data_IF_788278378994
#
_entry.id   IF_788278378994
#
_cell.length_a   1.000
_cell.length_b   1.000
_cell.length_c   1.000
_cell.angle_alpha   90.00
_cell.angle_beta   90.00
_cell.angle_gamma   90.00
#
_symmetry.space_group_name_H-M   'P 1'
#
loop_
_entity.id
_entity.type
_entity.pdbx_description
1 polymer ?
#
# COMPACT_ATOMS: atom_id res chain seq x y z
N UNK A 1 -4.95 28.07 -6.17
CA UNK A 1 -4.98 27.93 -4.46
C UNK A 1 -4.59 28.86 -4.07
N UNK A 2 -5.60 30.07 -2.92
CA UNK A 2 -3.88 31.08 -2.55
C UNK A 2 -3.07 30.20 -1.45
N UNK A 3 -2.09 30.86 -1.17
CA UNK A 3 -0.78 30.19 -0.20
C UNK A 3 -1.54 30.24 0.78
N UNK A 4 -2.35 30.81 1.41
CA UNK A 4 -3.46 31.31 2.93
C UNK A 4 -4.54 30.26 2.93
N UNK A 5 -5.25 30.14 2.15
CA UNK A 5 -6.26 28.89 1.87
C UNK A 5 -5.78 27.69 2.06
N UNK A 6 -4.66 26.98 1.33
CA UNK A 6 -3.97 26.12 2.00
C UNK A 6 -3.45 25.81 3.56
N UNK A 7 -2.62 26.84 4.01
CA UNK A 7 -2.40 26.65 5.34
C UNK A 7 -3.46 26.99 6.39
N UNK A 8 -4.66 27.67 6.13
CA UNK A 8 -5.47 27.41 6.82
C UNK A 8 -6.21 25.92 7.05
N UNK A 9 -6.57 25.49 5.90
CA UNK A 9 -6.83 23.94 5.78
C UNK A 9 -5.89 22.93 6.18
N UNK A 10 -4.58 22.80 6.13
CA UNK A 10 -3.84 22.36 6.61
C UNK A 10 -3.84 22.32 8.13
N UNK A 11 -3.72 23.46 8.76
CA UNK A 11 -3.88 23.27 9.96
C UNK A 11 -5.11 22.86 10.73
N UNK A 12 -6.32 23.75 10.03
CA UNK A 12 -7.53 22.82 10.76
C UNK A 12 -7.78 21.12 10.46
N UNK A 13 -7.11 20.83 9.25
CA UNK A 13 -7.03 18.99 9.21
C UNK A 13 -6.06 18.63 10.20
N UNK A 14 -4.65 18.90 11.09
CA UNK A 14 -4.07 18.63 11.91
C UNK A 14 -4.63 18.66 13.43
N UNK A 15 -5.79 20.22 13.68
CA UNK A 15 -6.68 20.13 14.50
C UNK A 15 -7.52 19.04 15.03
N UNK A 16 -8.00 18.78 14.10
CA UNK A 16 -9.10 17.82 13.78
C UNK A 16 -8.57 16.55 14.18
N UNK A 17 -7.63 16.01 13.01
CA UNK A 17 -7.04 14.70 13.78
C UNK A 17 -6.41 14.60 14.69
N UNK A 18 -6.09 15.54 15.41
CA UNK A 18 -5.69 15.15 17.02
C UNK A 18 -6.65 15.04 17.64
N UNK A 19 -7.89 15.95 17.49
CA UNK A 19 -9.27 16.04 18.09
C UNK A 19 -9.62 14.80 18.22
N UNK A 20 -9.67 13.94 17.12
CA UNK A 20 -10.44 12.83 17.09
C UNK A 20 -9.15 11.35 17.56
N UNK A 21 -7.70 12.05 17.09
CA UNK A 21 -7.09 10.83 18.25
C UNK A 21 -7.17 10.93 19.52
N UNK A 22 -7.14 11.90 20.01
CA UNK A 22 -7.77 11.74 21.99
C UNK A 22 -9.01 11.01 22.31
N UNK A 23 -10.09 10.98 21.39
CA UNK A 23 -11.38 10.02 21.48
C UNK A 23 -10.92 8.22 21.46
N UNK A 24 -9.66 7.96 20.79
CA UNK A 24 -9.35 6.85 20.72
C UNK A 24 -8.48 6.09 21.27
N UNK A 25 -7.43 6.93 21.69
CA UNK A 25 -6.08 6.30 22.65
C UNK A 25 -5.36 7.01 23.44
N UNK A 26 -4.71 7.20 24.29
CA UNK A 26 -3.31 8.29 24.20
C UNK A 26 -2.00 7.91 23.77
N UNK A 27 -1.97 6.74 23.47
CA UNK A 27 -0.98 5.91 22.58
C UNK A 27 -0.88 6.34 20.79
N UNK A 28 -2.74 6.52 20.48
CA UNK A 28 -2.94 6.86 18.72
C UNK A 28 -2.04 8.53 19.36
N UNK A 29 -2.61 8.97 19.88
CA UNK A 29 -2.14 10.33 19.80
C UNK A 29 -0.34 10.78 19.33
N UNK A 30 0.35 9.52 20.12
CA UNK A 30 2.03 9.61 20.01
C UNK A 30 2.25 9.51 18.77
N UNK A 31 1.54 8.38 18.25
CA UNK A 31 1.74 7.80 16.92
C UNK A 31 1.19 8.80 15.25
N UNK A 32 -0.23 9.72 15.57
CA UNK A 32 0.07 10.62 15.22
C UNK A 32 1.01 11.81 15.03
N UNK A 33 1.35 12.28 16.39
CA UNK A 33 2.69 12.96 16.46
C UNK A 33 3.46 12.71 15.87
N UNK A 34 4.14 11.47 15.74
CA UNK A 34 5.56 11.08 15.33
C UNK A 34 5.33 11.10 13.75
N UNK A 35 3.77 10.61 13.42
CA UNK A 35 3.88 10.65 11.42
C UNK A 35 3.84 11.78 11.39
N UNK A 36 3.08 13.11 11.85
CA UNK A 36 3.41 14.35 11.61
C UNK A 36 4.30 14.69 11.59
N UNK A 37 5.47 14.29 12.48
CA UNK A 37 6.90 14.85 12.56
C UNK A 37 8.06 14.66 11.23
N UNK A 38 7.25 12.77 11.27
CA UNK A 38 8.25 12.63 9.93
C UNK A 38 7.91 13.19 8.67
N UNK A 39 6.12 13.51 8.70
CA UNK A 39 5.93 14.33 7.05
C UNK A 39 7.00 15.51 7.15
N UNK A 40 7.27 16.16 8.15
CA UNK A 40 7.17 18.00 8.21
C UNK A 40 8.64 17.53 7.37
N UNK A 41 9.41 16.66 8.37
CA UNK A 41 11.21 16.45 7.89
C UNK A 41 11.21 15.98 6.75
N UNK A 42 10.87 15.38 6.18
CA UNK A 42 10.43 14.44 4.43
C UNK A 42 10.50 15.44 3.74
N UNK A 43 9.47 16.31 3.71
CA UNK A 43 9.09 17.80 3.21
C UNK A 43 10.35 18.75 3.12
N UNK A 44 10.57 19.02 4.21
CA UNK A 44 11.95 19.91 4.21
C UNK A 44 13.49 19.57 3.73
N UNK A 45 13.86 18.44 4.18
CA UNK A 45 14.86 17.58 4.21
C UNK A 45 15.29 16.49 3.10
N UNK A 46 14.21 15.43 3.51
CA UNK A 46 14.90 13.78 3.74
C UNK A 46 14.09 13.82 2.17
N UNK A 47 13.82 14.27 1.45
CA UNK A 47 13.30 14.04 0.08
C UNK A 47 14.45 14.37 -1.36
N UNK A 48 15.88 15.24 -0.86
CA UNK A 48 16.71 15.29 -1.15
C UNK A 48 17.84 14.06 -1.69
N UNK A 49 17.53 13.29 -0.47
CA UNK A 49 18.40 11.82 -0.49
C UNK A 49 17.78 11.03 -1.47
N UNK A 50 18.18 9.72 -2.11
CA UNK A 50 18.09 8.93 -2.76
C UNK A 50 17.91 7.77 -1.35
N UNK A 51 16.96 7.06 -1.88
CA UNK A 51 16.45 5.41 -0.70
C UNK A 51 16.47 6.30 0.36
N UNK A 52 16.49 7.16 0.88
CA UNK A 52 16.09 7.77 2.39
C UNK A 52 14.77 8.26 2.25
N UNK A 53 14.55 8.88 0.62
CA UNK A 53 13.00 8.93 0.49
C UNK A 53 12.14 8.33 0.47
N UNK A 54 12.36 7.02 0.08
CA UNK A 54 11.33 6.15 -0.35
C UNK A 54 11.67 5.31 0.57
N UNK A 55 12.43 5.29 1.76
CA UNK A 55 11.79 4.47 3.20
C UNK A 55 11.00 5.06 3.69
N UNK A 56 11.92 6.70 3.89
CA UNK A 56 10.65 7.54 4.42
C UNK A 56 8.96 7.00 4.09
N UNK A 57 8.84 6.96 2.98
CA UNK A 57 7.52 6.88 2.58
C UNK A 57 6.67 5.75 2.78
N UNK A 58 7.66 4.42 2.78
CA UNK A 58 7.33 3.63 3.42
C UNK A 58 6.91 3.15 4.94
N UNK A 59 7.89 4.17 5.58
CA UNK A 59 7.97 4.69 7.27
C UNK A 59 6.63 5.00 7.60
N UNK A 60 6.31 5.97 6.52
CA UNK A 60 4.58 6.25 6.54
C UNK A 60 3.37 5.41 6.81
N UNK A 61 3.45 4.29 5.66
CA UNK A 61 2.58 3.46 5.48
C UNK A 61 2.61 2.65 7.25
N UNK A 62 3.88 2.14 7.05
CA UNK A 62 3.93 1.55 8.44
C UNK A 62 3.36 1.81 9.04
N UNK A 63 3.52 3.04 9.81
CA UNK A 63 3.26 4.28 11.15
C UNK A 63 1.52 4.12 11.26
N UNK A 64 1.43 4.18 9.84
CA UNK A 64 -0.49 3.73 9.61
C UNK A 64 -0.73 2.40 9.79
N UNK A 65 -0.39 1.70 8.98
CA UNK A 65 -1.14 0.15 9.52
C UNK A 65 -0.89 0.08 11.55
N UNK A 66 0.37 0.52 12.60
CA UNK A 66 0.08 0.11 13.66
C UNK A 66 -0.40 1.02 14.07
N UNK A 67 -1.21 2.54 13.72
CA UNK A 67 -1.98 3.31 14.25
C UNK A 67 -3.43 2.36 13.92
N UNK A 68 -3.52 1.69 12.66
CA UNK A 68 -4.78 0.90 12.81
C UNK A 68 -4.92 -0.50 14.11
N UNK A 69 -3.54 -0.78 14.32
CA UNK A 69 -3.81 -1.85 15.38
C UNK A 69 -4.14 -1.60 16.28
N UNK A 70 -3.17 0.18 17.03
CA UNK A 70 -3.84 0.20 18.16
C UNK A 70 -5.15 1.34 18.13
N UNK A 71 -5.54 1.22 17.44
CA UNK A 71 -7.25 2.03 17.40
C UNK A 71 -8.26 1.03 17.21
N UNK A 72 -8.10 -0.36 16.59
CA UNK A 72 -8.95 -1.70 16.64
C UNK A 72 -8.36 -2.55 17.74
N UNK A 73 -7.36 -2.52 18.37
CA UNK A 73 -6.76 -3.38 19.36
C UNK A 73 -7.01 -4.84 18.72
N UNK A 74 -6.86 -4.99 17.50
CA UNK A 74 -6.82 -6.60 16.89
C UNK A 74 -4.97 -6.19 16.58
N UNK A 75 -4.27 -7.68 16.93
CA UNK A 75 -2.79 -8.10 16.85
C UNK A 75 -2.82 -8.20 15.33
N UNK A 76 -1.92 -7.44 14.78
CA UNK A 76 -1.63 -7.40 13.26
C UNK A 76 -0.73 -8.58 13.25
N UNK A 77 -0.96 -9.57 12.27
CA UNK A 77 -0.30 -10.71 12.04
C UNK A 77 1.02 -9.86 11.28
N UNK A 78 2.50 -10.27 11.71
CA UNK A 78 3.81 -9.80 11.02
C UNK A 78 3.88 -9.94 9.74
N UNK A 79 3.05 -11.46 9.32
CA UNK A 79 3.32 -11.14 7.86
C UNK A 79 2.47 -10.00 6.97
N UNK A 80 1.51 -9.72 7.56
CA UNK A 80 0.79 -8.39 7.09
C UNK A 80 1.24 -7.22 6.66
N UNK A 81 2.36 -7.25 8.08
CA UNK A 81 2.79 -5.82 8.15
C UNK A 81 4.14 -5.94 6.87
N UNK A 82 4.63 -6.92 6.90
CA UNK A 82 5.69 -7.39 6.29
C UNK A 82 5.00 -6.95 4.69
N UNK A 83 4.07 -7.48 4.35
CA UNK A 83 3.14 -7.21 2.60
C UNK A 83 2.82 -5.62 2.62
N UNK A 84 2.74 -4.76 4.16
CA UNK A 84 2.53 -3.66 3.92
C UNK A 84 3.77 -3.03 3.32
N UNK A 85 4.72 -3.73 3.60
CA UNK A 85 6.48 -2.48 4.33
C UNK A 85 6.57 -3.28 2.53
N UNK A 86 6.47 -4.01 2.12
CA UNK A 86 7.18 -4.63 0.73
C UNK A 86 5.85 -4.04 -0.30
N UNK A 87 4.85 -4.09 -0.16
CA UNK A 87 4.00 -2.93 -0.79
C UNK A 87 4.26 -1.62 -1.46
N UNK A 88 4.16 -1.40 -0.19
CA UNK A 88 4.52 0.45 -0.29
C UNK A 88 6.17 0.93 -0.77
N UNK A 89 7.11 -0.05 -0.83
CA UNK A 89 7.94 0.35 -1.53
C UNK A 89 8.21 -0.15 -2.69
N UNK A 90 7.29 -1.10 -3.24
CA UNK A 90 7.47 -1.46 -4.50
C UNK A 90 6.35 -0.28 -5.11
N UNK A 91 5.36 0.36 -4.79
CA UNK A 91 4.58 1.33 -5.55
C UNK A 91 5.47 2.64 -5.50
N UNK A 92 6.21 3.12 -3.91
CA UNK A 92 7.26 4.37 -4.24
C UNK A 92 8.12 4.24 -5.20
N UNK A 93 9.00 2.99 -5.45
CA UNK A 93 9.71 2.84 -6.35
C UNK A 93 9.21 2.65 -8.04
N UNK A 94 7.66 2.23 -7.88
CA UNK A 94 7.31 2.45 -9.46
C UNK A 94 6.77 3.92 -9.68
N UNK A 95 6.26 4.90 -8.75
CA UNK A 95 6.13 6.14 -9.17
C UNK A 95 7.52 6.70 -9.54
N UNK A 96 8.86 6.32 -8.64
CA UNK A 96 10.22 7.31 -9.18
C UNK A 96 10.36 6.12 -10.93
N UNK A 97 10.44 5.40 -10.88
CA UNK A 97 10.45 4.99 -12.26
C UNK A 97 9.31 5.99 -13.60
N UNK A 98 8.72 5.76 -13.02
CA UNK A 98 7.41 6.58 -14.14
C UNK A 98 8.07 8.42 -14.23
N UNK A 99 8.32 8.61 -13.15
CA UNK A 99 9.31 10.09 -13.18
C UNK A 99 10.35 10.27 -13.86
N UNK A 100 11.30 8.76 -13.74
CA UNK A 100 12.10 8.69 -14.32
C UNK A 100 12.19 8.60 -15.96
N UNK A 101 11.39 7.53 -16.73
CA UNK A 101 10.55 7.92 -17.71
C UNK A 101 10.07 9.07 -18.57
N UNK A 102 9.52 9.91 -17.75
CA UNK A 102 9.07 11.37 -18.28
C UNK A 102 10.04 12.26 -18.52
N UNK A 103 11.26 12.24 -17.52
CA UNK A 103 12.56 13.19 -17.61
C UNK A 103 13.23 12.33 -19.03
N UNK A 104 13.23 11.42 -19.07
CA UNK A 104 14.25 10.71 -20.50
C UNK A 104 13.26 11.33 -21.50
N UNK A 105 12.12 11.23 -21.47
CA UNK A 105 11.41 11.84 -23.00
C UNK A 105 11.07 13.43 -22.98
N UNK A 106 11.00 14.32 -21.69
CA UNK A 106 10.93 15.56 -21.62
C UNK A 106 12.51 16.02 -22.10
N UNK A 107 13.61 15.89 -22.46
CA UNK A 107 14.93 15.96 -23.07
C UNK A 107 14.90 17.38 -23.51
N UNK A 108 13.88 18.25 -23.92
CA UNK A 108 13.83 18.69 -25.02
C UNK A 108 13.92 20.72 -24.41
N UNK A 109 13.04 20.95 -23.37
CA UNK A 109 13.41 21.79 -22.66
C UNK A 109 12.96 22.31 -21.02
N UNK A 110 13.92 23.00 -20.61
CA UNK A 110 13.99 23.26 -18.97
C UNK A 110 13.87 22.29 -17.93
N UNK A 111 15.23 21.65 -17.69
CA UNK A 111 15.69 20.71 -17.06
C UNK A 111 16.63 21.06 -15.43
N UNK A 112 15.26 21.69 -14.65
CA UNK A 112 15.76 22.58 -13.53
C UNK A 112 14.83 22.22 -12.29
N UNK A 113 13.74 22.12 -12.76
CA UNK A 113 12.28 21.48 -11.59
C UNK A 113 11.82 20.45 -11.25
N UNK A 114 12.71 19.15 -11.88
CA UNK A 114 11.90 17.91 -11.93
C UNK A 114 12.85 17.03 -10.92
N UNK A 115 13.36 17.36 -9.62
CA UNK A 115 13.62 16.67 -8.76
C UNK A 115 15.30 16.32 -8.66
N UNK A 116 16.22 16.94 -8.11
CA UNK A 116 17.15 16.94 -7.90
C UNK A 116 17.63 15.07 -7.50
N UNK A 117 17.03 14.76 -6.25
CA UNK A 117 17.25 13.08 -6.09
C UNK A 117 17.04 11.67 -6.56
N UNK A 118 16.41 12.47 -8.18
CA UNK A 118 16.56 11.55 -8.93
C UNK A 118 17.48 11.18 -10.51
N UNK A 119 18.66 11.91 -10.41
CA UNK A 119 19.78 11.94 -11.11
C UNK A 119 20.88 10.65 -10.36
N UNK A 120 20.70 10.41 -9.24
CA UNK A 120 21.47 9.06 -8.66
C UNK A 120 20.72 7.58 -8.35
N UNK A 121 19.69 7.80 -9.71
CA UNK A 121 18.86 6.53 -9.94
C UNK A 121 19.69 5.75 -11.49
N UNK A 122 20.16 4.70 -11.20
CA UNK A 122 20.35 4.09 -12.65
C UNK A 122 18.91 3.31 -13.28
N UNK A 123 18.21 3.29 -14.08
CA UNK A 123 17.34 2.54 -14.68
C UNK A 123 17.12 0.85 -14.16
N UNK A 124 18.30 0.30 -14.31
CA UNK A 124 18.47 -0.96 -13.95
C UNK A 124 18.35 -1.14 -12.50
N UNK A 125 18.65 -0.73 -11.53
CA UNK A 125 18.79 -0.66 -10.33
C UNK A 125 17.34 -0.18 -9.69
N UNK A 126 16.50 0.60 -10.38
CA UNK A 126 15.05 0.98 -9.79
C UNK A 126 14.59 -0.67 -10.26
N UNK A 127 15.09 -1.30 -11.66
CA UNK A 127 14.24 -2.51 -12.01
C UNK A 127 14.21 -3.82 -11.19
N UNK A 128 15.93 -3.57 -10.43
CA UNK A 128 16.09 -4.72 -10.06
C UNK A 128 15.06 -4.22 -8.36
N UNK A 129 15.17 -3.42 -7.59
CA UNK A 129 14.39 -2.98 -6.25
C UNK A 129 13.14 -3.49 -6.73
N UNK A 130 12.37 -2.91 -7.42
CA UNK A 130 10.78 -2.77 -8.38
C UNK A 130 10.64 -4.31 -7.88
N UNK A 131 11.06 -5.40 -8.90
CA UNK A 131 11.61 -7.21 -8.77
C UNK A 131 11.40 -7.70 -7.48
N UNK A 132 12.57 -6.95 -6.30
CA UNK A 132 12.47 -7.22 -5.14
C UNK A 132 11.50 -7.39 -4.18
N UNK A 133 10.86 -6.08 -4.04
CA UNK A 133 9.56 -5.85 -3.26
C UNK A 133 8.24 -6.53 -3.84
N UNK A 134 8.95 -6.74 -5.46
CA UNK A 134 7.11 -7.07 -5.76
C UNK A 134 7.14 -9.05 -5.62
N UNK A 135 8.64 -9.29 -5.31
CA UNK A 135 8.38 -10.74 -5.16
C UNK A 135 8.51 -11.11 -3.63
N UNK A 136 8.93 -10.24 -2.60
CA UNK A 136 8.55 -10.10 -1.14
C UNK A 136 7.08 -9.89 -0.78
N UNK A 137 6.40 -8.71 -1.80
CA UNK A 137 4.92 -8.88 -1.40
C UNK A 137 4.03 -10.14 -1.51
N UNK A 138 4.33 -10.65 -2.69
CA UNK A 138 3.75 -11.88 -3.19
C UNK A 138 4.26 -13.19 -2.04
N UNK A 139 5.25 -12.97 -1.75
CA UNK A 139 5.73 -14.29 -0.39
C UNK A 139 5.02 -13.83 0.83
N UNK A 140 5.11 -12.64 1.13
CA UNK A 140 4.68 -11.82 2.44
C UNK A 140 3.05 -12.48 2.43
N UNK A 141 2.34 -11.88 1.53
CA UNK A 141 1.07 -11.96 1.51
C UNK A 141 0.58 -13.38 1.60
N UNK A 142 1.29 -14.23 0.47
CA UNK A 142 1.00 -15.74 0.72
C UNK A 142 1.16 -16.38 1.75
N UNK A 143 2.19 -16.08 2.39
CA UNK A 143 2.61 -16.54 3.96
C UNK A 143 1.14 -15.88 4.77
N UNK A 144 0.99 -14.08 5.02
CA UNK A 144 -0.40 -14.65 5.65
C UNK A 144 -1.02 -14.80 5.28
N UNK A 145 -1.64 -15.02 3.95
CA UNK A 145 -3.21 -16.02 3.67
C UNK A 145 -2.94 -16.99 3.69
N UNK A 146 -1.96 -18.17 4.05
CA UNK A 146 -2.06 -19.08 4.66
C UNK A 146 -1.30 -19.90 6.46
N UNK A 147 -0.67 -18.85 6.65
CA UNK A 147 -0.83 -19.17 8.41
C UNK A 147 -1.99 -18.44 9.18
N UNK A 148 -2.73 -17.17 8.42
CA UNK A 148 -3.92 -16.38 9.38
C UNK A 148 -4.98 -17.45 9.27
N UNK A 149 -5.59 -17.87 10.17
CA UNK A 149 -6.74 -18.42 10.60
C UNK A 149 -7.92 -17.42 10.67
N UNK A 150 -8.34 -17.03 10.31
CA UNK A 150 -10.16 -15.51 10.15
C UNK A 150 -10.37 -16.98 11.42
N UNK A 151 -10.61 -15.58 12.66
CA UNK A 151 -12.09 -16.61 13.32
C UNK A 151 -13.36 -15.55 13.72
N UNK A 152 -13.76 -15.84 12.09
CA UNK A 152 -15.37 -14.69 11.82
C UNK A 152 -16.48 -15.21 12.83
N UNK A 153 -16.65 -14.31 12.55
CA UNK A 153 -18.44 -14.50 13.17
C UNK A 153 -19.18 -15.42 12.49
N UNK A 154 -19.66 -16.41 13.25
CA UNK A 154 -20.48 -17.47 12.79
C UNK A 154 -22.09 -17.04 11.69
N UNK A 155 -21.97 -16.17 10.69
CA UNK A 155 -22.86 -15.97 10.25
C UNK A 155 -23.33 -17.57 9.14
N UNK A 156 -23.33 -18.55 9.50
CA UNK A 156 -23.92 -19.74 8.64
C UNK A 156 -24.90 -19.42 7.76
N UNK A 157 -24.13 -19.03 6.54
CA UNK A 157 -25.11 -18.78 5.14
C UNK A 157 -24.65 -20.45 4.54
N UNK A 158 -23.71 -21.27 4.87
CA UNK A 158 -23.04 -22.64 4.48
C UNK A 158 -23.54 -23.84 5.04
N UNK A 159 -25.08 -23.75 5.86
CA UNK A 159 -25.91 -24.91 6.34
C UNK A 159 -26.36 -25.64 5.03
N UNK A 160 -26.06 -25.24 3.46
CA UNK A 160 -26.84 -25.80 2.08
C UNK A 160 -25.99 -26.04 1.38
N UNK A 161 -24.80 -26.32 1.31
CA UNK A 161 -23.48 -26.99 1.20
C UNK A 161 -22.97 -27.94 1.37
N UNK A 162 -22.90 -29.28 1.44
CA UNK A 162 -22.48 -30.47 2.11
C UNK A 162 -20.68 -30.54 2.44
N UNK A 163 -20.72 -30.99 3.56
CA UNK A 163 -18.77 -30.57 3.75
C UNK A 163 -18.19 -31.88 2.87
N UNK A 164 -18.58 -32.56 2.41
CA UNK A 164 -18.74 -33.88 1.77
C UNK A 164 -18.16 -33.19 0.28
N UNK A 165 -18.65 -32.23 -0.18
CA UNK A 165 -18.47 -32.16 -1.96
C UNK A 165 -17.21 -30.95 -2.35
N UNK A 166 -16.71 -30.99 -0.99
CA UNK A 166 -15.33 -30.45 -1.02
C UNK A 166 -14.39 -30.89 -0.82
N UNK A 167 -13.13 -30.99 -1.18
CA UNK A 167 -12.19 -32.00 -0.45
C UNK A 167 -11.28 -31.05 1.18
N UNK A 168 -11.15 -31.67 2.23
CA UNK A 168 -10.70 -31.09 3.38
C UNK A 168 -9.72 -30.49 3.18
N UNK A 169 -8.94 -29.82 2.03
CA UNK A 169 -7.71 -29.01 1.55
C UNK A 169 -8.66 -27.60 1.86
N UNK A 170 -9.34 -27.84 1.03
CA UNK A 170 -10.25 -25.97 0.97
C UNK A 170 -11.54 -25.70 2.32
N UNK A 171 -10.70 -26.60 3.53
CA UNK A 171 -11.67 -25.96 4.73
C UNK A 171 -10.79 -25.18 5.49
N UNK A 172 -9.71 -25.62 5.36
CA UNK A 172 -8.99 -24.48 6.53
C UNK A 172 -8.08 -23.20 5.60
N UNK A 173 -8.15 -23.10 4.68
CA UNK A 173 -7.51 -21.64 4.25
C UNK A 173 -8.05 -20.72 2.91
N UNK A 174 -9.38 -20.67 3.11
CA UNK A 174 -10.13 -20.11 1.94
C UNK A 174 -9.34 -18.67 1.63
N UNK A 175 -8.66 -17.76 2.49
CA UNK A 175 -7.83 -17.04 2.11
C UNK A 175 -6.82 -16.81 1.25
N UNK A 176 -6.62 -18.10 0.81
CA UNK A 176 -5.28 -18.21 -0.20
C UNK A 176 -6.19 -17.77 -1.60
N UNK A 177 -7.01 -17.78 -1.47
CA UNK A 177 -7.73 -17.66 -3.30
C UNK A 177 -7.74 -16.55 -3.80
N UNK A 178 -7.49 -15.15 -2.68
CA UNK A 178 -7.27 -13.93 -2.62
C UNK A 178 -6.15 -13.68 -3.46
N UNK A 179 -5.20 -14.51 -3.47
CA UNK A 179 -3.52 -14.61 -3.80
C UNK A 179 -3.70 -14.32 -5.55
N UNK A 180 -5.02 -14.69 -5.86
CA UNK A 180 -4.81 -14.61 -7.52
C UNK A 180 -4.98 -13.21 -7.99
N UNK A 181 -6.11 -12.68 -7.68
CA UNK A 181 -6.09 -11.44 -7.97
C UNK A 181 -5.36 -10.45 -7.04
N UNK A 182 -4.38 -10.69 -5.88
CA UNK A 182 -2.89 -10.62 -6.26
C UNK A 182 -2.07 -9.88 -6.76
N UNK A 183 -0.98 -11.72 -7.40
CA UNK A 183 -0.84 -11.44 -7.97
C UNK A 183 -0.89 -10.71 -9.65
N UNK A 184 -2.35 -11.16 -9.81
CA UNK A 184 -2.29 -10.46 -11.02
C UNK A 184 -2.48 -8.75 -11.11
N UNK A 185 -2.75 -8.46 -9.94
CA UNK A 185 -3.05 -6.40 -9.43
C UNK A 185 -0.95 -6.44 -9.77
N UNK A 186 -0.11 -7.16 -9.01
CA UNK A 186 0.97 -7.01 -9.53
C UNK A 186 1.99 -7.20 -10.69
N UNK A 187 1.43 -7.92 -11.33
CA UNK A 187 1.71 -7.96 -12.49
C UNK A 187 1.04 -7.26 -13.86
N UNK A 188 0.10 -6.61 -13.53
CA UNK A 188 -0.56 -5.52 -14.14
C UNK A 188 0.03 -4.16 -14.08
N UNK A 189 0.08 -4.21 -12.65
CA UNK A 189 1.04 -2.46 -12.95
C UNK A 189 2.56 -2.83 -13.35
N UNK A 190 3.27 -3.99 -12.59
CA UNK A 190 4.77 -4.17 -13.32
C UNK A 190 4.13 -3.83 -15.44
N UNK A 191 3.20 -4.49 -15.61
CA UNK A 191 3.28 -4.23 -17.27
C UNK A 191 2.76 -2.93 -17.38
N UNK A 192 1.92 -1.77 -16.46
CA UNK A 192 1.91 -0.78 -16.74
C UNK A 192 2.98 0.03 -16.50
N UNK A 193 3.97 0.17 -15.35
CA UNK A 193 4.78 0.34 -15.71
C UNK A 193 6.19 0.57 -16.57
N UNK A 194 6.61 -0.71 -17.43
CA UNK A 194 7.42 -0.61 -18.29
C UNK A 194 6.59 -0.94 -19.72
N UNK A 195 5.50 -1.16 -19.93
CA UNK A 195 4.88 -0.90 -21.21
C UNK A 195 4.00 0.27 -21.66
N UNK A 196 3.64 0.70 -20.72
CA UNK A 196 2.79 2.40 -20.86
C UNK A 196 4.06 2.97 -20.44
N UNK A 197 4.56 4.06 -21.45
CA UNK A 197 5.33 4.86 -21.02
C UNK A 197 4.58 6.51 -20.89
N UNK A 198 3.71 6.15 -20.04
CA UNK A 198 2.65 7.46 -19.12
C UNK A 198 3.31 7.53 -17.94
N UNK A 199 4.31 8.35 -17.46
CA UNK A 199 4.67 8.25 -16.15
C UNK A 199 3.19 9.13 -15.88
N UNK A 200 2.32 8.46 -15.41
CA UNK A 200 1.65 9.00 -14.75
C UNK A 200 1.91 8.31 -12.66
N UNK A 201 1.50 8.63 -11.92
CA UNK A 201 1.28 8.82 -10.54
C UNK A 201 0.61 7.32 -10.15
N UNK A 202 1.27 6.39 -9.40
CA UNK A 202 0.66 5.31 -9.31
C UNK A 202 -0.94 5.15 -9.02
N UNK A 203 -1.48 6.42 -7.83
CA UNK A 203 -2.65 6.33 -7.55
C UNK A 203 -3.40 6.70 -9.03
N UNK A 204 -2.96 7.46 -9.80
CA UNK A 204 -3.62 8.16 -10.82
C UNK A 204 -3.86 6.60 -12.07
N UNK A 205 -2.25 5.63 -11.69
CA UNK A 205 -2.88 4.43 -12.75
C UNK A 205 -3.86 3.22 -12.15
N UNK A 206 -3.95 3.49 -10.66
CA UNK A 206 -4.99 2.98 -9.92
C UNK A 206 -6.55 3.12 -10.60
N UNK A 207 -6.99 4.72 -10.96
CA UNK A 207 -8.33 5.09 -10.90
C UNK A 207 -8.69 4.47 -12.34
N UNK A 208 -7.42 5.22 -13.71
CA UNK A 208 -7.39 4.88 -14.87
C UNK A 208 -7.54 3.76 -15.48
N UNK A 209 -6.39 2.88 -14.63
CA UNK A 209 -6.71 0.85 -15.56
C UNK A 209 -7.56 0.41 -14.78
N UNK A 210 -9.22 0.28 -15.59
CA UNK A 210 -10.01 -0.33 -15.28
C UNK A 210 -9.92 -1.81 -14.64
N UNK A 211 -8.73 -2.69 -15.33
CA UNK A 211 -8.61 -4.02 -15.13
C UNK A 211 -8.07 -4.00 -13.59
N UNK A 212 -7.11 -3.37 -13.38
CA UNK A 212 -6.32 -2.65 -12.13
C UNK A 212 -7.63 -2.42 -11.14
N UNK A 213 -7.97 -1.66 -11.55
CA UNK A 213 -9.44 -1.28 -10.34
C UNK A 213 -10.23 -2.52 -9.86
N UNK A 214 -10.45 -3.24 -10.97
CA UNK A 214 -11.57 -4.43 -10.97
C UNK A 214 -10.63 -5.11 -10.35
N UNK A 215 -9.52 -5.11 -10.10
CA UNK A 215 -8.72 -6.35 -9.52
C UNK A 215 -8.90 -6.29 -7.94
N UNK A 216 -8.39 -4.91 -7.17
CA UNK A 216 -8.82 -4.05 -6.25
C UNK A 216 -9.72 -4.27 -5.73
N UNK A 217 -11.01 -4.21 -6.63
CA UNK A 217 -12.43 -4.32 -6.04
C UNK A 217 -12.45 -5.91 -5.77
N UNK A 218 -12.76 -6.79 -6.95
CA UNK A 218 -12.87 -8.17 -6.51
C UNK A 218 -11.74 -8.92 -5.07
N UNK A 219 -10.93 -8.10 -5.42
CA UNK A 219 -9.76 -9.14 -4.04
C UNK A 219 -10.26 -7.83 -2.22
N UNK A 220 -10.90 -6.86 -2.24
CA UNK A 220 -11.29 -6.56 -1.46
C UNK A 220 -13.39 -7.16 -0.93
N UNK A 221 -13.75 -7.40 -2.19
CA UNK A 221 -14.74 -8.25 -2.29
C UNK A 221 -14.62 -9.52 -1.46
N UNK A 222 -13.45 -10.45 -1.80
CA UNK A 222 -13.08 -11.88 -2.04
C UNK A 222 -12.30 -11.81 -0.17
N UNK A 223 -12.32 -10.41 0.47
CA UNK A 223 -11.34 -10.97 1.75
C UNK A 223 -12.26 -10.34 2.76
N UNK A 224 -13.28 -9.62 2.16
CA UNK A 224 -14.77 -9.48 3.34
C UNK A 224 -15.55 -10.80 3.25
N UNK A 225 -15.65 -11.14 1.86
CA UNK A 225 -16.58 -12.40 2.10
C UNK A 225 -16.37 -13.38 2.71
N UNK A 226 -14.87 -13.87 2.67
CA UNK A 226 -13.84 -14.76 3.44
C UNK A 226 -14.19 -14.14 5.03
N UNK A 227 -13.72 -13.87 5.12
CA UNK A 227 -13.75 -12.92 6.70
C UNK A 227 -15.02 -12.96 7.34
N UNK A 228 -16.10 -12.80 6.84
CA UNK A 228 -17.76 -12.34 7.57
C UNK A 228 -18.44 -13.25 7.35
N UNK A 229 -18.27 -14.57 6.14
CA UNK A 229 -19.42 -15.20 6.08
C UNK A 229 -18.52 -16.91 5.57
N UNK A 230 -17.16 -16.97 5.96
CA UNK A 230 -16.87 -18.51 5.93
C UNK A 230 -15.97 -19.09 6.54
N UNK A 231 -15.39 -18.24 7.47
CA UNK A 231 -14.42 -18.59 8.52
C UNK A 231 -15.48 -18.99 9.86
N UNK A 232 -15.20 -20.26 10.35
CA UNK A 232 -15.87 -20.87 11.68
C UNK A 232 -15.35 -20.23 12.69
#
# INVERSE_FOLDING_TARGET
>A
MDIRLALILALSLIFVSLWLSFLINISFVFLILIYLFIQFFYSKLLKGIAVIDILTIALGYILRVIAGEVASGYHLPVWLILTTISISLFLALGKRRSELTLLSKTKGENISSIRASLSHYSDNLLNVYIAIFATATFISYSLFTFLENPKGILISFWGVIPPELLPGFFQRKWLMITIIPVVYGLMRYLQDIYEKHEGESPEKVLFSDKPLLATVVVWAALVVLIIYFISP
#
